data_IF_807743531028
#
_entry.id   IF_807743531028
#
_cell.length_a   1.000
_cell.length_b   1.000
_cell.length_c   1.000
_cell.angle_alpha   90.00
_cell.angle_beta   90.00
_cell.angle_gamma   90.00
#
_symmetry.space_group_name_H-M   'P 1'
#
loop_
_entity.id
_entity.type
_entity.pdbx_description
1 polymer ?
#
# COMPACT_ATOMS: atom_id res chain seq x y z
N UNK A 1 27.52 26.80 -34.59
CA UNK A 1 27.21 28.36 -33.87
C UNK A 1 25.38 27.91 -33.57
N UNK A 2 25.31 26.90 -32.96
CA UNK A 2 25.52 26.85 -31.58
C UNK A 2 24.59 28.15 -31.13
N UNK A 3 23.44 27.89 -30.36
CA UNK A 3 22.70 28.05 -29.28
C UNK A 3 22.64 28.99 -28.60
N UNK A 4 21.47 29.46 -27.88
CA UNK A 4 21.33 29.25 -26.68
C UNK A 4 19.79 30.48 -26.29
N UNK A 5 18.54 30.22 -25.32
CA UNK A 5 18.31 29.47 -24.61
C UNK A 5 16.93 29.27 -24.36
N UNK A 6 16.30 27.98 -23.99
CA UNK A 6 15.09 27.81 -23.73
C UNK A 6 15.47 26.56 -22.63
N UNK A 7 15.55 26.96 -21.12
CA UNK A 7 14.60 25.95 -19.98
C UNK A 7 15.10 27.35 -18.72
N UNK A 8 13.60 27.32 -18.12
CA UNK A 8 13.41 27.23 -16.76
C UNK A 8 12.39 26.27 -16.16
N UNK A 9 13.64 25.15 -15.89
CA UNK A 9 13.09 24.01 -14.68
C UNK A 9 13.14 24.53 -13.80
N UNK A 10 11.79 24.61 -13.01
CA UNK A 10 11.64 25.01 -11.93
C UNK A 10 12.02 24.16 -10.91
N UNK A 11 13.47 23.40 -10.04
CA UNK A 11 13.35 22.79 -8.95
C UNK A 11 13.11 23.52 -8.08
N UNK A 12 11.82 22.37 -7.63
CA UNK A 12 10.77 22.51 -6.22
C UNK A 12 11.54 21.39 -5.71
N UNK A 13 12.76 21.33 -5.17
CA UNK A 13 13.16 20.06 -4.17
C UNK A 13 12.94 21.35 -2.77
N UNK A 14 11.56 21.16 -2.00
CA UNK A 14 11.39 21.03 -0.78
C UNK A 14 12.35 20.43 0.50
N UNK A 15 13.70 20.87 0.25
CA UNK A 15 14.75 20.41 1.49
C UNK A 15 13.96 20.52 2.72
N UNK A 16 13.55 19.69 3.54
CA UNK A 16 13.44 19.53 4.74
C UNK A 16 14.21 20.04 5.65
N UNK A 17 13.98 21.03 6.24
CA UNK A 17 14.73 22.29 7.08
C UNK A 17 15.35 21.06 8.10
N UNK A 18 16.66 21.46 8.92
CA UNK A 18 16.98 20.70 10.02
C UNK A 18 16.06 20.66 11.09
N UNK A 19 15.37 21.65 11.25
CA UNK A 19 14.13 21.96 12.41
C UNK A 19 13.14 21.02 12.02
N UNK A 20 12.73 20.42 10.72
CA UNK A 20 11.83 19.31 10.43
C UNK A 20 12.09 18.44 10.81
N UNK A 21 13.59 18.07 10.61
CA UNK A 21 13.95 16.55 11.02
C UNK A 21 14.21 16.59 12.90
N UNK A 22 14.54 17.12 13.40
CA UNK A 22 14.52 17.38 14.72
C UNK A 22 13.29 17.37 15.51
N UNK A 23 12.10 17.57 15.05
CA UNK A 23 10.66 17.70 15.20
C UNK A 23 10.51 16.19 14.89
N UNK A 24 10.33 15.91 13.81
CA UNK A 24 10.12 14.33 13.51
C UNK A 24 11.26 13.57 14.36
N UNK A 25 12.19 13.58 14.72
CA UNK A 25 13.13 12.88 15.57
C UNK A 25 12.65 12.66 16.75
N UNK A 26 12.26 13.97 17.32
CA UNK A 26 11.25 13.97 18.84
C UNK A 26 9.84 13.32 18.62
N UNK A 27 9.20 13.42 17.95
CA UNK A 27 7.83 13.14 17.34
C UNK A 27 7.92 11.35 17.89
N UNK A 28 8.62 10.62 17.05
CA UNK A 28 9.61 9.27 16.62
C UNK A 28 9.97 8.96 17.72
N UNK A 29 10.93 9.35 18.73
CA UNK A 29 11.46 8.74 19.67
C UNK A 29 10.74 8.31 20.87
N UNK A 30 9.29 9.29 21.05
CA UNK A 30 8.43 8.49 21.52
C UNK A 30 7.58 7.08 21.86
N UNK A 31 7.59 6.25 22.03
CA UNK A 31 7.45 4.40 21.93
C UNK A 31 5.86 5.15 22.54
N UNK A 32 4.87 4.44 21.50
CA UNK A 32 3.24 4.41 21.83
C UNK A 32 2.90 2.90 21.86
N UNK A 33 2.56 1.94 23.01
CA UNK A 33 2.16 0.93 22.93
C UNK A 33 0.93 0.80 22.60
N UNK A 34 1.15 -0.22 21.85
CA UNK A 34 -0.58 -0.86 20.79
C UNK A 34 -0.73 -1.59 22.22
N UNK A 35 -1.83 -1.73 23.17
CA UNK A 35 -2.73 -3.40 24.03
C UNK A 35 -2.88 -4.63 22.79
N UNK A 36 -2.44 -5.32 22.59
CA UNK A 36 -3.66 -6.40 21.98
C UNK A 36 -3.79 -6.04 20.24
N UNK A 37 -2.66 -5.26 20.12
CA UNK A 37 -2.61 -4.80 18.56
C UNK A 37 -1.32 -6.03 18.26
N UNK A 38 -1.11 -6.23 16.39
CA UNK A 38 -0.01 -6.77 15.82
C UNK A 38 1.06 -6.88 16.26
N UNK A 39 2.11 -7.87 16.24
CA UNK A 39 3.33 -7.93 16.71
C UNK A 39 4.15 -7.14 16.07
N UNK A 40 5.13 -6.36 16.68
CA UNK A 40 6.17 -5.56 16.38
C UNK A 40 6.94 -6.02 14.64
N UNK A 41 6.92 -5.00 14.31
CA UNK A 41 7.57 -4.62 12.58
C UNK A 41 7.48 -5.17 11.76
N UNK A 42 7.50 -5.93 9.93
CA UNK A 42 7.64 -6.47 9.00
C UNK A 42 7.41 -7.77 9.42
N UNK A 43 6.19 -8.11 8.56
CA UNK A 43 6.47 -9.88 7.81
C UNK A 43 6.41 -10.01 6.73
N UNK A 44 6.71 -11.13 6.71
CA UNK A 44 6.94 -11.62 4.99
C UNK A 44 5.98 -12.06 5.06
N UNK A 45 5.13 -11.76 3.79
CA UNK A 45 3.77 -12.57 2.86
C UNK A 45 3.72 -13.03 1.74
N UNK A 46 3.13 -14.28 1.65
CA UNK A 46 3.36 -15.04 1.04
C UNK A 46 2.04 -16.16 0.03
N UNK A 47 2.43 -15.82 -0.93
CA UNK A 47 1.09 -16.55 -1.82
C UNK A 47 1.46 -18.01 -2.47
N UNK A 48 1.42 -19.01 -2.27
CA UNK A 48 1.68 -20.38 -3.09
C UNK A 48 0.50 -21.08 -3.55
N UNK A 49 0.53 -21.13 -4.66
CA UNK A 49 -0.40 -21.87 -6.34
C UNK A 49 -1.76 -21.25 -5.53
N UNK A 50 -1.57 -19.38 -5.43
CA UNK A 50 -3.24 -19.19 -5.07
C UNK A 50 -3.88 -18.78 -6.48
N UNK A 51 -5.28 -19.47 -6.03
CA UNK A 51 -5.87 -19.80 -7.50
C UNK A 51 -7.05 -18.61 -7.05
N UNK A 52 -8.24 -18.41 -7.69
CA UNK A 52 -9.20 -16.88 -6.93
C UNK A 52 -10.59 -17.24 -8.24
N UNK A 53 -11.34 -17.17 -7.21
CA UNK A 53 -12.58 -17.81 -8.33
C UNK A 53 -13.66 -16.75 -7.76
N UNK A 54 -14.70 -16.00 -9.15
CA UNK A 54 -15.91 -15.37 -8.73
C UNK A 54 -17.10 -15.81 -9.15
N UNK A 55 -18.38 -17.21 -8.48
CA UNK A 55 -18.91 -18.08 -8.67
C UNK A 55 -17.59 -18.94 -9.80
N UNK A 56 -18.13 -19.37 -11.16
CA UNK A 56 -17.64 -20.49 -11.83
C UNK A 56 -16.23 -19.97 -12.43
N UNK A 57 -16.42 -18.59 -12.20
CA UNK A 57 -15.60 -18.01 -13.18
C UNK A 57 -13.93 -17.64 -12.60
N UNK A 58 -12.60 -18.13 -13.22
CA UNK A 58 -11.51 -18.34 -12.25
C UNK A 58 -10.63 -16.91 -13.06
N UNK A 59 -10.75 -16.00 -12.26
CA UNK A 59 -9.67 -14.65 -12.56
C UNK A 59 -8.65 -14.84 -11.97
N UNK A 60 -7.80 -15.63 -11.27
CA UNK A 60 -6.33 -15.98 -10.65
C UNK A 60 -6.28 -17.51 -10.61
N UNK A 61 -5.03 -17.99 -11.56
CA UNK A 61 -4.41 -18.95 -11.25
C UNK A 61 -3.18 -19.09 -10.79
N UNK A 62 -2.69 -20.24 -10.01
CA UNK A 62 -1.58 -20.57 -9.51
C UNK A 62 -0.30 -19.57 -9.43
N UNK A 63 -0.96 -18.31 -8.88
CA UNK A 63 0.00 -17.42 -7.99
C UNK A 63 1.11 -17.54 -6.83
N UNK A 64 1.82 -17.71 -7.57
CA UNK A 64 3.44 -17.94 -6.44
C UNK A 64 4.13 -16.69 -6.44
N UNK A 65 3.91 -15.93 -5.16
CA UNK A 65 4.54 -14.75 -4.84
C UNK A 65 5.01 -14.77 -3.52
N UNK A 66 6.32 -13.68 -3.31
CA UNK A 66 7.42 -14.08 -2.08
C UNK A 66 6.90 -12.14 -1.90
N UNK A 67 6.98 -11.43 -0.78
CA UNK A 67 6.80 -10.27 -0.77
C UNK A 67 7.67 -10.11 0.77
N UNK A 68 8.99 -10.01 0.36
CA UNK A 68 9.78 -9.92 1.59
C UNK A 68 9.48 -9.00 2.56
N UNK A 69 10.16 -9.40 4.01
CA UNK A 69 9.82 -8.40 5.36
C UNK A 69 10.37 -7.15 4.96
N UNK A 70 9.72 -6.04 5.39
CA UNK A 70 10.35 -4.51 4.86
C UNK A 70 10.76 -3.93 3.97
N UNK A 71 9.93 -5.02 2.58
CA UNK A 71 10.48 -4.53 1.02
C UNK A 71 9.43 -3.98 0.93
N UNK A 72 9.07 -3.60 -0.95
CA UNK A 72 8.38 -2.57 -1.48
C UNK A 72 7.99 -3.67 -2.60
N UNK A 73 6.96 -4.40 -2.68
CA UNK A 73 6.55 -5.35 -4.10
C UNK A 73 5.72 -4.07 -4.80
N UNK A 74 5.73 -4.59 -6.16
CA UNK A 74 4.82 -3.57 -6.86
C UNK A 74 4.07 -4.80 -8.18
N UNK A 75 3.20 -4.75 -8.19
CA UNK A 75 2.02 -5.39 -9.01
C UNK A 75 2.00 -4.93 -9.72
N UNK A 76 2.74 -5.13 -11.14
CA UNK A 76 1.82 -4.34 -12.19
C UNK A 76 1.65 -5.07 -13.45
N UNK A 77 0.81 -4.55 -14.41
CA UNK A 77 -0.22 -4.57 -15.82
C UNK A 77 -1.16 -4.53 -15.96
N UNK A 78 -1.84 -4.96 -17.20
CA UNK A 78 -3.14 -4.45 -17.55
C UNK A 78 -4.59 -4.49 -16.62
N UNK A 79 -5.04 -3.74 -17.40
CA UNK A 79 -6.49 -3.55 -16.36
C UNK A 79 -7.00 -4.62 -16.34
N UNK A 80 -7.85 -5.47 -15.13
CA UNK A 80 -8.54 -6.94 -15.57
C UNK A 80 -7.81 -8.29 -15.09
N UNK A 81 -6.21 -7.50 -15.24
CA UNK A 81 -5.60 -9.02 -15.05
C UNK A 81 -5.36 -9.60 -13.73
N UNK A 82 -6.50 -9.31 -12.92
CA UNK A 82 -6.56 -9.80 -11.88
C UNK A 82 -5.91 -9.26 -10.23
N UNK A 83 -4.90 -8.24 -10.48
CA UNK A 83 -4.26 -7.64 -9.38
C UNK A 83 -4.55 -7.31 -7.99
N UNK A 84 -6.03 -6.61 -8.00
CA UNK A 84 -6.80 -6.38 -7.00
C UNK A 84 -7.43 -7.36 -6.38
N UNK A 85 -8.07 -8.34 -7.19
CA UNK A 85 -8.12 -9.62 -6.66
C UNK A 85 -7.08 -10.10 -5.63
N UNK A 86 -6.11 -10.51 -6.57
CA UNK A 86 -4.92 -11.18 -5.64
C UNK A 86 -4.55 -9.98 -3.98
N UNK A 87 -4.34 -8.76 -4.56
CA UNK A 87 -4.60 -8.20 -3.16
C UNK A 87 -5.46 -8.32 -2.37
N UNK A 88 -6.72 -8.40 -2.65
CA UNK A 88 -7.68 -9.10 -1.45
C UNK A 88 -7.74 -10.03 -1.41
N UNK A 89 -7.11 -11.18 -1.59
CA UNK A 89 -6.91 -12.35 -1.01
C UNK A 89 -5.52 -12.01 0.31
N UNK A 90 -4.83 -11.35 0.38
CA UNK A 90 -3.49 -11.09 0.98
C UNK A 90 -4.40 -10.68 2.02
N UNK A 91 -5.20 -10.17 2.39
CA UNK A 91 -6.10 -9.46 3.29
C UNK A 91 -7.15 -9.92 3.81
N UNK A 92 -7.82 -11.42 3.31
CA UNK A 92 -8.94 -12.06 3.28
C UNK A 92 -10.21 -11.24 2.86
N UNK A 93 -10.01 -9.87 2.39
CA UNK A 93 -11.59 -8.82 1.60
C UNK A 93 -12.06 -9.90 0.51
N UNK A 94 -11.78 -10.35 0.23
CA UNK A 94 -12.38 -11.53 -1.38
C UNK A 94 -13.55 -12.08 -0.06
N UNK A 95 -13.48 -12.80 0.84
CA UNK A 95 -14.59 -13.44 1.67
C UNK A 95 -15.53 -12.51 1.83
N UNK A 96 -15.73 -10.81 1.68
CA UNK A 96 -16.54 -10.10 1.59
C UNK A 96 -17.83 -10.70 0.04
N UNK A 97 -16.92 -10.44 -0.69
CA UNK A 97 -17.16 -10.38 -2.25
C UNK A 97 -18.12 -11.91 -2.23
N UNK A 98 -19.64 -12.30 -2.60
CA UNK A 98 -20.67 -13.43 -3.20
C UNK A 98 -19.98 -14.46 -3.84
N UNK A 99 -19.95 -15.27 -3.88
CA UNK A 99 -19.56 -16.34 -4.81
C UNK A 99 -17.49 -16.10 -4.87
N UNK A 100 -16.91 -15.32 -4.47
CA UNK A 100 -15.58 -15.29 -4.02
C UNK A 100 -15.11 -16.58 -3.55
N UNK A 101 -13.95 -17.17 -4.19
CA UNK A 101 -13.28 -18.70 -3.53
C UNK A 101 -11.95 -18.44 -3.71
N UNK A 102 -11.32 -18.99 -2.76
CA UNK A 102 -9.44 -19.24 -3.16
C UNK A 102 -9.19 -20.95 -2.46
N UNK A 103 -8.30 -21.15 -3.87
CA UNK A 103 -7.84 -22.69 -3.48
C UNK A 103 -5.93 -21.97 -3.64
N UNK A 104 -5.40 -22.66 -2.55
CA UNK A 104 -3.65 -22.67 -2.32
C UNK A 104 -3.95 -21.76 -0.97
N UNK A 105 -2.44 -21.10 -0.78
CA UNK A 105 -2.20 -20.95 0.85
C UNK A 105 -1.62 -19.28 0.75
N UNK A 106 -2.38 -18.41 1.57
CA UNK A 106 -1.49 -17.03 1.75
C UNK A 106 -0.82 -16.86 3.29
N UNK A 107 0.33 -16.81 3.10
CA UNK A 107 1.33 -17.18 4.65
C UNK A 107 1.67 -16.05 4.60
N UNK A 108 1.29 -15.47 6.48
CA UNK A 108 2.24 -14.59 6.91
C UNK A 108 3.32 -15.20 8.13
N UNK A 109 4.38 -14.90 7.90
CA UNK A 109 5.23 -15.34 8.54
C UNK A 109 5.61 -17.12 8.84
N UNK A 110 5.36 -17.65 7.31
CA UNK A 110 4.89 -18.55 7.15
C UNK A 110 3.14 -19.55 7.65
N UNK A 111 2.77 -18.53 8.43
CA UNK A 111 1.66 -19.19 9.24
C UNK A 111 0.27 -18.83 7.80
N UNK A 112 -0.69 -20.32 7.70
CA UNK A 112 -1.64 -19.65 6.89
C UNK A 112 -3.03 -18.89 7.16
N UNK A 113 -3.45 -17.45 6.71
CA UNK A 113 -3.85 -16.94 7.18
C UNK A 113 -5.36 -17.26 7.51
N UNK A 114 -5.20 -18.34 6.30
CA UNK A 114 -7.12 -18.73 5.78
C UNK A 114 -6.98 -20.07 6.72
N UNK A 115 -5.96 -20.64 8.01
CA UNK A 115 -5.81 -21.86 8.30
C UNK A 115 -7.29 -21.30 9.42
N UNK A 116 -7.89 -22.97 9.71
CA UNK A 116 -9.18 -23.37 10.82
C UNK A 116 -8.84 -22.42 12.20
N UNK A 117 -9.73 -21.63 12.76
CA UNK A 117 -9.53 -21.23 13.94
C UNK A 117 -8.81 -19.39 13.11
N UNK A 118 -8.25 -19.28 12.41
CA UNK A 118 -7.70 -17.58 12.21
C UNK A 118 -8.77 -16.42 12.05
N UNK A 119 -9.20 -15.93 12.58
CA UNK A 119 -10.28 -14.50 12.53
C UNK A 119 -9.92 -13.84 11.76
N UNK A 120 -10.68 -13.47 10.31
CA UNK A 120 -9.89 -12.19 9.87
C UNK A 120 -9.53 -11.42 9.79
N UNK A 121 -10.47 -10.86 11.20
CA UNK A 121 -10.03 -9.33 11.79
C UNK A 121 -8.65 -9.56 12.08
N UNK A 122 -8.58 -10.27 12.82
CA UNK A 122 -6.79 -10.32 13.39
C UNK A 122 -5.87 -10.04 12.17
N UNK A 123 -5.91 -10.77 10.92
CA UNK A 123 -5.57 -10.79 9.95
C UNK A 123 -5.37 -9.16 9.20
N UNK A 124 -6.71 -8.70 8.97
CA UNK A 124 -7.12 -7.20 8.76
C UNK A 124 -6.65 -6.22 10.00
N UNK A 125 -6.13 -6.64 11.11
CA UNK A 125 -5.21 -5.43 11.73
C UNK A 125 -3.67 -5.74 11.67
N UNK A 126 -3.16 -7.08 11.15
CA UNK A 126 -1.64 -7.05 10.83
C UNK A 126 -1.43 -6.29 9.25
N UNK A 127 -2.39 -6.66 8.00
CA UNK A 127 -1.87 -6.62 7.01
C UNK A 127 -3.49 -5.30 7.14
N UNK A 128 -2.62 -4.13 7.03
CA UNK A 128 -3.76 -3.02 6.63
C UNK A 128 -4.14 -2.75 4.58
N UNK A 129 -4.96 -2.22 4.48
CA UNK A 129 -5.37 -1.70 2.89
C UNK A 129 -5.81 -0.24 3.20
N UNK A 130 -5.09 0.25 2.21
CA UNK A 130 -5.07 1.84 1.18
C UNK A 130 -6.03 1.12 -0.23
N UNK A 131 -6.79 1.98 -0.35
CA UNK A 131 -8.05 1.60 -1.42
C UNK A 131 -7.55 2.69 -2.41
N UNK A 132 -7.94 2.86 -3.83
CA UNK A 132 -7.91 3.59 -5.29
C UNK A 132 -8.80 4.74 -4.69
N UNK A 133 -10.11 4.61 -4.12
CA UNK A 133 -10.79 5.92 -4.07
C UNK A 133 -10.55 5.85 -2.74
N UNK A 134 -10.21 7.06 -1.93
CA UNK A 134 -10.13 7.53 -0.79
C UNK A 134 -11.27 7.10 -0.15
N UNK A 135 -11.25 6.18 1.27
CA UNK A 135 -12.54 6.26 2.26
C UNK A 135 -12.73 6.53 3.40
N UNK A 136 -12.47 7.97 3.65
CA UNK A 136 -11.98 8.01 4.84
C UNK A 136 -13.59 8.24 5.91
N UNK A 137 -14.01 8.06 7.44
CA UNK A 137 -15.09 8.34 7.18
C UNK A 137 -15.99 9.57 7.76
N UNK A 138 -16.81 9.51 6.59
CA UNK A 138 -16.82 11.34 6.17
C UNK A 138 -17.68 12.25 7.36
N UNK A 139 -18.05 11.83 8.37
CA UNK A 139 -18.98 12.56 9.12
C UNK A 139 -18.00 12.18 10.88
N UNK A 140 -16.88 11.43 10.81
CA UNK A 140 -15.62 11.53 11.87
C UNK A 140 -14.64 12.42 11.88
N UNK A 141 -14.08 12.97 12.81
CA UNK A 141 -12.85 14.33 12.61
C UNK A 141 -11.65 13.75 12.14
N UNK A 142 -11.18 14.21 11.73
CA UNK A 142 -9.49 13.68 11.40
C UNK A 142 -8.84 12.86 12.35
N UNK A 143 -8.77 13.32 13.29
CA UNK A 143 -8.24 12.21 14.64
C UNK A 143 -9.43 10.82 15.16
N UNK A 144 -10.56 11.35 14.53
CA UNK A 144 -11.43 9.85 14.80
C UNK A 144 -11.00 9.31 13.56
N UNK A 145 -10.85 9.59 12.72
CA UNK A 145 -10.25 9.15 11.31
C UNK A 145 -9.28 7.77 11.88
N UNK A 146 -8.28 8.74 11.99
CA UNK A 146 -6.85 7.60 12.58
C UNK A 146 -7.15 6.73 13.68
N UNK A 147 -7.64 7.07 14.73
CA UNK A 147 -7.84 6.28 15.86
C UNK A 147 -9.28 5.11 15.59
N UNK A 148 -9.77 4.90 14.54
CA UNK A 148 -11.32 4.43 14.17
C UNK A 148 -10.78 2.56 14.16
N UNK A 149 -9.71 2.72 13.63
CA UNK A 149 -9.45 1.22 13.87
C UNK A 149 -9.35 0.49 15.38
N UNK A 150 -8.35 1.28 16.08
CA UNK A 150 -8.19 0.91 17.74
C UNK A 150 -9.65 0.55 18.08
N UNK A 151 -10.49 1.58 18.03
CA UNK A 151 -12.03 1.36 18.52
C UNK A 151 -12.44 0.30 17.93
N UNK A 152 -12.32 0.18 16.26
CA UNK A 152 -13.25 -1.08 16.52
C UNK A 152 -12.91 -2.46 16.60
N UNK A 153 -11.22 -2.92 16.69
CA UNK A 153 -10.77 -3.74 17.30
C UNK A 153 -10.77 -4.16 18.60
N UNK A 154 -11.17 -3.26 19.08
CA UNK A 154 -10.87 -2.86 20.76
C UNK A 154 -9.54 -3.25 21.26
N UNK A 155 -8.63 -2.55 20.36
CA UNK A 155 -7.08 -2.33 21.24
C UNK A 155 -6.94 -1.19 21.93
N UNK A 156 -6.11 -1.04 23.06
CA UNK A 156 -5.81 -0.22 23.53
C UNK A 156 -4.57 0.35 23.63
N UNK A 157 -4.44 1.91 23.47
CA UNK A 157 -3.41 2.54 23.23
C UNK A 157 -3.35 3.60 24.46
N UNK A 158 -1.76 3.34 25.12
CA UNK A 158 -1.31 4.61 26.07
C UNK A 158 -1.32 6.22 25.96
N UNK A 159 -1.19 6.16 24.57
CA UNK A 159 -0.78 7.99 24.55
C UNK A 159 -1.69 8.29 22.69
N UNK A 160 -3.14 8.15 22.76
CA UNK A 160 -3.72 8.23 21.68
C UNK A 160 -3.36 9.78 20.96
N UNK A 161 -2.54 10.76 21.60
CA UNK A 161 -2.50 11.84 20.73
C UNK A 161 -1.14 11.74 20.03
N UNK A 162 -0.05 10.73 20.34
CA UNK A 162 1.28 10.93 19.93
C UNK A 162 0.91 10.03 18.91
N UNK A 163 0.74 8.90 19.13
CA UNK A 163 -0.23 8.13 17.92
C UNK A 163 -0.73 8.98 16.47
N UNK A 164 -1.61 9.48 16.79
CA UNK A 164 -2.35 10.61 15.96
C UNK A 164 -1.61 11.90 15.17
N UNK A 165 -0.47 12.03 15.88
CA UNK A 165 0.43 12.93 15.44
C UNK A 165 1.48 11.69 14.65
N UNK A 166 2.32 10.46 15.20
CA UNK A 166 2.92 9.96 14.61
C UNK A 166 2.10 9.38 13.34
N UNK A 167 1.29 8.65 12.85
CA UNK A 167 0.44 8.52 11.94
C UNK A 167 0.22 9.10 11.13
N UNK A 168 -0.47 10.84 11.25
CA UNK A 168 -0.30 11.93 10.27
C UNK A 168 1.07 12.08 9.64
N UNK A 169 1.83 12.37 10.45
CA UNK A 169 3.01 12.35 10.08
C UNK A 169 4.16 11.75 8.60
N UNK A 170 4.10 10.33 9.49
CA UNK A 170 3.99 9.29 8.55
C UNK A 170 3.46 9.09 7.18
N UNK A 171 2.34 9.87 7.36
CA UNK A 171 1.75 9.40 6.08
C UNK A 171 1.70 10.85 5.69
N UNK A 172 2.51 11.94 5.47
CA UNK A 172 2.80 13.05 5.16
C UNK A 172 1.48 13.97 5.38
N UNK A 173 0.49 14.25 6.42
CA UNK A 173 -0.30 15.11 6.26
C UNK A 173 -0.40 16.02 7.70
N UNK A 174 0.49 15.89 8.87
CA UNK A 174 0.63 16.21 9.73
C UNK A 174 0.59 17.82 9.58
N UNK A 175 1.53 18.44 9.08
CA UNK A 175 1.86 20.09 8.91
C UNK A 175 0.16 20.53 8.26
N UNK A 176 -0.74 19.96 7.70
CA UNK A 176 -1.67 20.78 7.07
C UNK A 176 -2.94 20.59 7.65
N UNK A 177 -2.82 19.46 9.07
CA UNK A 177 -4.01 19.35 9.32
C UNK A 177 -3.73 19.36 11.30
N UNK A 178 -2.73 19.72 11.91
CA UNK A 178 -2.53 19.62 13.18
C UNK A 178 -2.96 20.75 14.06
N UNK A 179 -3.46 22.13 13.31
CA UNK A 179 -4.71 22.83 13.98
C UNK A 179 -5.80 22.91 13.71
N UNK A 180 -6.61 22.11 13.08
CA UNK A 180 -7.75 21.44 12.86
C UNK A 180 -8.29 19.91 12.87
N UNK A 181 -7.47 18.95 13.77
CA UNK A 181 -7.73 17.45 14.09
C UNK A 181 -9.02 17.58 14.12
N UNK A 182 -10.10 18.36 14.67
CA UNK A 182 -11.39 18.17 14.99
C UNK A 182 -12.62 18.22 14.09
N UNK A 183 -11.74 18.81 12.60
CA UNK A 183 -12.46 19.14 11.33
C UNK A 183 -12.79 17.71 11.00
N UNK A 184 -13.86 17.26 10.53
CA UNK A 184 -14.49 16.27 9.76
C UNK A 184 -13.54 16.35 8.54
N UNK A 185 -13.26 14.57 8.62
CA UNK A 185 -12.36 13.76 7.35
C UNK A 185 -12.91 14.41 5.65
N UNK A 186 -14.25 14.25 5.46
CA UNK A 186 -14.84 14.50 4.50
C UNK A 186 -14.76 15.61 3.81
N UNK A 187 -14.00 16.83 4.85
CA UNK A 187 -13.34 18.00 4.16
C UNK A 187 -12.41 18.64 3.64
N UNK A 188 -11.30 17.28 3.54
CA UNK A 188 -10.14 16.95 3.06
C UNK A 188 -10.28 17.03 1.48
N UNK A 189 -9.49 17.63 0.78
CA UNK A 189 -9.09 17.67 -0.68
C UNK A 189 -8.98 15.86 -0.94
N UNK A 190 -8.67 15.65 -1.98
CA UNK A 190 -9.15 13.65 -2.52
C UNK A 190 -7.47 13.92 -2.29
N UNK A 191 -6.51 14.15 -2.83
CA UNK A 191 -4.99 13.96 -1.59
C UNK A 191 -5.15 13.99 -0.27
N UNK A 192 -5.45 14.62 0.59
CA UNK A 192 -5.31 14.96 2.06
C UNK A 192 -6.56 13.46 2.46
N UNK A 193 -7.30 13.28 1.69
CA UNK A 193 -8.94 12.32 2.29
C UNK A 193 -7.69 11.06 2.29
N UNK A 194 -6.76 10.82 1.16
CA UNK A 194 -5.94 9.57 0.58
C UNK A 194 -4.84 9.34 1.57
N UNK A 195 -3.88 10.34 2.02
CA UNK A 195 -2.95 10.66 3.26
C UNK A 195 -3.58 10.09 4.79
N UNK A 196 -4.48 10.82 4.96
CA UNK A 196 -5.68 10.47 6.14
C UNK A 196 -6.30 8.61 6.13
N UNK A 197 -6.39 8.40 5.00
CA UNK A 197 -6.77 7.04 4.76
C UNK A 197 -5.27 5.91 4.79
N UNK A 198 -4.04 6.24 4.47
CA UNK A 198 -2.83 5.69 4.95
C UNK A 198 -2.34 6.12 6.78
N UNK A 199 -2.69 7.27 7.11
CA UNK A 199 -2.87 7.35 8.50
C UNK A 199 -3.42 6.48 9.47
N UNK A 200 -4.81 6.32 9.17
CA UNK A 200 -5.34 5.52 9.55
C UNK A 200 -4.88 4.12 9.74
N UNK A 201 -4.63 3.47 8.34
CA UNK A 201 -4.25 2.19 8.15
C UNK A 201 -2.52 1.82 9.22
N UNK A 202 -1.94 2.99 9.23
CA UNK A 202 -0.90 3.04 10.27
C UNK A 202 -0.58 2.71 11.72
N UNK A 203 -1.72 3.67 12.18
CA UNK A 203 -2.36 3.83 13.34
C UNK A 203 -2.54 2.31 13.78
N UNK A 204 -2.60 1.72 13.88
CA UNK A 204 -2.78 -0.21 14.65
C UNK A 204 -1.26 -0.73 14.04
N UNK A 205 -0.30 0.04 13.43
CA UNK A 205 1.57 -0.40 13.71
C UNK A 205 1.28 -2.06 12.54
N UNK A 206 0.45 -1.93 11.08
CA UNK A 206 0.45 -3.21 10.85
C UNK A 206 2.03 -4.14 10.00
N UNK A 207 2.10 -5.32 10.16
CA UNK A 207 2.92 -5.72 9.36
C UNK A 207 3.19 -5.57 7.65
N UNK A 208 2.23 -5.67 7.62
CA UNK A 208 1.97 -5.62 5.94
C UNK A 208 1.28 -4.22 5.88
N UNK A 209 1.02 -3.48 4.60
CA UNK A 209 0.62 -2.62 3.81
C UNK A 209 0.02 -2.57 2.58
N UNK A 210 -1.16 -2.83 2.59
CA UNK A 210 -1.51 -3.44 0.86
C UNK A 210 -1.89 -1.85 0.43
N UNK A 211 -1.76 -1.35 -0.65
CA UNK A 211 -2.10 -0.19 -1.34
C UNK A 211 -2.59 -1.25 -2.91
N UNK A 212 -4.03 -0.17 -3.12
CA UNK A 212 -4.65 -0.66 -4.20
C UNK A 212 -4.69 0.46 -5.01
N UNK A 213 -3.90 0.80 -6.09
CA UNK A 213 -3.74 2.27 -7.22
C UNK A 213 -3.51 3.36 -6.31
N UNK A 214 -2.47 3.53 -5.29
CA UNK A 214 -3.46 4.47 -4.10
C UNK A 214 -3.07 6.12 -4.88
N UNK A 215 -2.30 5.93 -5.94
CA UNK A 215 -2.02 7.89 -7.03
C UNK A 215 -3.13 7.75 -7.89
N UNK A 216 -3.93 7.11 -8.29
CA UNK A 216 -4.64 7.41 -9.49
C UNK A 216 -5.61 8.02 -9.89
N UNK A 217 -5.94 8.95 -9.07
CA UNK A 217 -6.41 9.83 -8.54
C UNK A 217 -6.11 11.22 -8.34
N UNK A 218 -4.82 11.11 -7.79
CA UNK A 218 -4.31 12.21 -7.05
C UNK A 218 -3.33 13.33 -8.00
N UNK A 219 -3.04 14.46 -7.82
CA UNK A 219 -2.63 15.64 -8.37
C UNK A 219 -1.26 14.98 -8.72
N UNK A 220 -0.04 15.70 -8.91
CA UNK A 220 1.27 15.39 -8.68
C UNK A 220 2.06 15.46 -7.68
N UNK A 221 1.54 17.11 -6.58
CA UNK A 221 2.00 17.06 -5.60
C UNK A 221 1.66 15.82 -4.11
N UNK A 222 0.38 15.47 -4.32
CA UNK A 222 0.07 13.90 -3.72
C UNK A 222 0.61 13.25 -3.80
N UNK A 223 0.41 12.56 -5.72
CA UNK A 223 1.11 10.88 -5.57
C UNK A 223 2.66 11.69 -4.93
N UNK A 224 3.38 12.74 -4.95
CA UNK A 224 4.87 12.40 -4.51
C UNK A 224 5.20 12.33 -3.14
N UNK A 225 3.84 13.12 -2.37
CA UNK A 225 3.79 12.61 -0.70
C UNK A 225 3.73 11.11 -0.31
N UNK A 226 3.05 10.41 -1.34
CA UNK A 226 2.71 9.26 -0.97
C UNK A 226 3.86 8.14 -1.63
N UNK A 227 4.21 8.73 -2.31
CA UNK A 227 5.69 8.25 -3.44
C UNK A 227 6.88 8.03 -1.47
N UNK A 228 6.77 9.08 -1.25
CA UNK A 228 7.68 9.60 -0.33
C UNK A 228 7.59 8.92 1.58
N UNK A 229 6.39 8.56 1.49
CA UNK A 229 5.45 8.13 2.59
C UNK A 229 5.76 6.80 2.35
N UNK A 230 5.57 5.50 0.84
CA UNK A 230 6.32 4.65 0.96
C UNK A 230 7.63 3.78 0.85
N UNK A 231 8.38 4.71 0.85
CA UNK A 231 10.25 5.20 1.16
C UNK A 231 10.31 5.53 2.80
N UNK A 232 9.77 6.61 3.44
CA UNK A 232 9.86 6.43 4.42
C UNK A 232 9.47 5.17 5.40
N UNK A 233 8.63 4.18 5.16
CA UNK A 233 7.66 2.81 5.67
C UNK A 233 8.87 1.66 5.29
N UNK A 234 9.96 2.02 4.07
CA UNK A 234 10.95 0.65 4.19
C UNK A 234 11.47 0.00 4.99
N UNK A 235 11.61 -1.09 5.69
CA UNK A 235 12.51 -1.24 6.71
C UNK A 235 11.20 -1.63 7.90
N UNK A 236 10.26 -0.54 8.33
CA UNK A 236 9.43 -0.56 9.37
C UNK A 236 8.16 -1.67 9.08
N UNK A 237 7.65 -1.49 7.50
CA UNK A 237 6.30 -2.01 6.78
C UNK A 237 6.68 -2.82 6.06
N UNK A 238 6.48 -3.77 5.72
CA UNK A 238 6.28 -4.60 4.32
C UNK A 238 5.10 -3.88 3.27
N UNK A 239 5.34 -3.65 2.41
CA UNK A 239 4.63 -2.97 1.51
C UNK A 239 4.50 -3.72 0.07
N UNK A 240 3.12 -4.10 0.05
CA UNK A 240 2.34 -4.10 -1.60
C UNK A 240 1.69 -3.43 -2.51
N UNK A 241 2.24 -2.76 -3.11
CA UNK A 241 1.09 -1.66 -4.43
C UNK A 241 1.54 -2.51 -5.77
N UNK A 242 -0.54 -2.59 -5.87
CA UNK A 242 -0.92 -2.20 -7.31
C UNK A 242 -0.83 -0.56 -8.03
N UNK A 243 -0.25 -0.90 -9.43
CA UNK A 243 -0.22 0.26 -10.31
C UNK A 243 -0.03 0.03 -11.90
N UNK A 244 -0.71 0.44 -12.23
CA UNK A 244 -0.38 0.81 -13.43
C UNK A 244 0.43 2.10 -14.32
N UNK A 245 1.38 2.84 -13.31
CA UNK A 245 2.15 4.02 -13.87
C UNK A 245 3.53 3.37 -13.65
N UNK A 246 3.94 3.26 -14.96
CA UNK A 246 5.61 2.31 -14.41
C UNK A 246 6.68 3.15 -13.87
N UNK A 247 6.33 4.60 -14.30
CA UNK A 247 7.44 5.03 -13.22
C UNK A 247 7.50 5.27 -12.24
N UNK A 248 5.78 5.30 -11.74
CA UNK A 248 5.54 4.92 -9.95
C UNK A 248 6.34 3.70 -9.62
N UNK A 249 5.68 2.42 -10.26
CA UNK A 249 6.54 1.09 -9.84
C UNK A 249 8.33 1.16 -9.72
N UNK A 250 8.55 1.80 -10.86
CA UNK A 250 10.16 1.65 -11.01
C UNK A 250 10.78 2.49 -10.18
N UNK A 251 10.33 4.14 -9.49
CA UNK A 251 10.86 4.50 -8.14
C UNK A 251 10.11 3.96 -7.04
N UNK A 252 9.74 3.03 -6.52
CA UNK A 252 9.20 2.92 -5.15
C UNK A 252 9.88 1.19 -4.94
N UNK A 253 9.46 0.78 -6.00
CA UNK A 253 9.35 -0.87 -5.46
C UNK A 253 11.19 -1.19 -5.31
N UNK A 254 11.30 -2.70 -4.87
CA UNK A 254 12.59 -3.05 -4.37
C UNK A 254 12.25 -4.92 -5.81
N UNK A 255 11.06 -4.78 -5.54
CA UNK A 255 10.76 -5.82 -6.39
C UNK A 255 9.15 -5.54 -7.06
N UNK A 256 9.19 -5.91 -8.32
CA UNK A 256 7.88 -6.37 -9.23
C UNK A 256 7.52 -7.44 -9.58
N UNK A 257 6.42 -7.95 -9.95
CA UNK A 257 5.65 -8.86 -10.24
C UNK A 257 4.67 -8.51 -11.23
N UNK A 258 4.89 -9.26 -13.31
CA UNK A 258 3.95 -8.86 -13.98
C UNK A 258 2.88 -9.87 -13.73
N UNK A 259 1.77 -9.17 -13.95
CA UNK A 259 0.70 -10.04 -14.15
C UNK A 259 0.07 -9.37 -15.78
N UNK A 260 -0.52 -10.96 -16.30
CA UNK A 260 -1.20 -10.64 -17.31
C UNK A 260 -2.36 -11.89 -17.62
N UNK A 261 -3.20 -11.02 -18.26
CA UNK A 261 -4.58 -12.47 -18.55
C UNK A 261 -4.49 -12.02 -19.81
N UNK A 262 -4.78 -13.36 -20.65
CA UNK A 262 -5.45 -13.09 -22.36
C UNK A 262 -6.88 -13.19 -22.14
N UNK A 263 -7.96 -12.73 -23.22
CA UNK A 263 -9.15 -12.63 -23.42
C UNK A 263 -9.66 -14.57 -22.96
N UNK A 264 -10.48 -14.08 -21.90
CA UNK A 264 -11.22 -15.05 -21.26
C UNK A 264 -10.27 -16.45 -20.56
N UNK A 265 -9.34 -15.96 -20.14
CA UNK A 265 -8.26 -16.58 -19.30
C UNK A 265 -7.82 -15.84 -17.76
N UNK A 266 -7.37 -17.12 -17.24
CA UNK A 266 -7.40 -16.24 -15.96
C UNK A 266 -5.91 -15.31 -16.05
N UNK A 267 -6.06 -14.65 -14.96
CA UNK A 267 -4.43 -13.51 -14.79
C UNK A 267 -3.57 -14.91 -14.13
N UNK A 268 -2.25 -14.59 -14.87
CA UNK A 268 -1.00 -15.10 -14.34
C UNK A 268 -0.24 -13.95 -13.73
N UNK A 269 0.99 -14.74 -12.86
CA UNK A 269 2.34 -13.93 -12.84
C UNK A 269 3.22 -14.05 -13.44
N UNK A 270 3.40 -13.69 -14.51
CA UNK A 270 4.50 -13.75 -16.06
C UNK A 270 5.34 -13.80 -15.46
N UNK A 271 6.18 -12.93 -14.40
CA UNK A 271 7.38 -12.73 -14.60
C UNK A 271 7.24 -11.96 -12.71
N UNK A 272 8.50 -11.97 -11.92
CA UNK A 272 8.67 -11.43 -10.86
C UNK A 272 10.60 -11.45 -10.56
N UNK A 273 10.51 -10.35 -9.73
CA UNK A 273 12.03 -10.37 -9.44
C UNK A 273 12.27 -8.83 -9.33
N UNK A 274 13.74 -8.54 -8.77
CA UNK A 274 14.31 -6.97 -8.36
C UNK A 274 13.84 -6.51 -9.78
N UNK A 275 13.14 -4.85 -8.93
CA UNK A 275 12.51 -4.13 -9.83
C UNK A 275 13.32 -3.30 -10.81
N UNK A 276 14.96 -3.31 -11.06
CA UNK A 276 15.78 -2.56 -11.73
C UNK A 276 16.22 -3.75 -12.90
N UNK A 277 15.89 -4.90 -12.47
CA UNK A 277 15.77 -6.32 -13.54
C UNK A 277 14.58 -6.20 -14.56
N UNK A 278 13.49 -6.55 -13.83
CA UNK A 278 12.37 -6.32 -14.85
C UNK A 278 11.99 -5.03 -15.71
N UNK A 279 12.91 -4.00 -15.35
CA UNK A 279 12.52 -2.75 -16.31
C UNK A 279 13.75 -2.50 -17.38
N UNK A 280 14.97 -3.02 -17.15
CA UNK A 280 15.87 -3.04 -18.01
C UNK A 280 16.17 -3.81 -18.54
N UNK A 281 16.44 -5.18 -17.83
CA UNK A 281 16.55 -6.61 -19.14
C UNK A 281 15.61 -7.69 -18.40
N UNK A 282 14.31 -7.64 -18.69
CA UNK A 282 13.04 -8.85 -18.51
C UNK A 282 13.50 -10.23 -19.26
N UNK A 283 13.58 -10.92 -18.35
CA UNK A 283 13.38 -12.46 -19.09
C UNK A 283 12.59 -12.60 -20.27
N UNK A 284 11.20 -12.34 -20.05
CA UNK A 284 10.11 -12.69 -20.51
C UNK A 284 9.66 -11.33 -21.69
N UNK A 285 9.46 -11.56 -22.90
CA UNK A 285 9.74 -10.59 -23.95
C UNK A 285 8.01 -9.78 -23.89
N UNK A 286 6.76 -10.24 -23.07
CA UNK A 286 5.68 -9.81 -22.72
C UNK A 286 6.04 -8.84 -21.82
N UNK A 287 6.89 -8.68 -20.92
CA UNK A 287 7.41 -8.32 -19.63
C UNK A 287 8.13 -6.35 -20.25
N UNK A 288 8.91 -7.06 -21.29
CA UNK A 288 9.91 -6.11 -21.56
C UNK A 288 8.82 -5.13 -22.70
N UNK A 289 7.54 -5.52 -23.23
CA UNK A 289 6.38 -4.86 -24.33
C UNK A 289 5.85 -3.93 -23.16
N UNK A 290 5.32 -4.76 -22.31
CA UNK A 290 4.70 -3.85 -21.36
C UNK A 290 5.32 -2.79 -20.22
N UNK A 291 6.62 -3.06 -20.08
CA UNK A 291 7.31 -2.04 -19.09
C UNK A 291 7.75 -0.49 -20.22
N UNK A 292 8.26 -1.12 -21.61
CA UNK A 292 8.31 0.33 -22.17
C UNK A 292 6.83 1.03 -23.02
N UNK A 293 6.37 0.62 -22.41
CA UNK A 293 4.59 1.22 -22.81
C UNK A 293 4.52 0.32 -24.31
N UNK A 294 4.53 -0.37 -24.87
CA UNK A 294 3.92 -1.31 -26.27
C UNK A 294 2.85 -1.56 -26.16
N UNK A 295 2.18 -1.87 -25.36
CA UNK A 295 0.91 -2.24 -24.98
C UNK A 295 0.07 -2.25 -23.31
N UNK A 296 -0.88 -1.81 -22.88
CA UNK A 296 -1.21 -1.62 -21.89
C UNK A 296 -2.53 -1.15 -21.61
#
# INVERSE_FOLDING_TARGET
MTDVEIDAEIDLEENLTEQDQEEAEKVFAKKVEIIGGPPAGPATLEAKDACAWFGDRLVLEGVDLVMPKGQVTALIGPSGCGKSTFLRLLNRMHELIPGAALDGEILLDGEDIYATGTRAQQVRMRIGMVFQKPNPFPAMTIRENVLAALKLARLKCDDKDTLVEQSLTRAGLWKEVRDRLDSPGGALSGGQQQRLCIARSLAVHPNVLLMDEPCSALDPTSTRRVEETIDELRGEVTVVIVTHNMQQAQRVSDLCAFFLAAENQPGVVVEQGPTDVMFSTPTDSRTLDYVQGRFG
#
